data_IF_404649205475
#
_entry.id   IF_404649205475
#
_cell.length_a   1.000
_cell.length_b   1.000
_cell.length_c   1.000
_cell.angle_alpha   90.00
_cell.angle_beta   90.00
_cell.angle_gamma   90.00
#
_symmetry.space_group_name_H-M   'P 1'
#
loop_
_entity.id
_entity.type
_entity.pdbx_description
1 polymer ?
#
# COMPACT_ATOMS: atom_id res chain seq x y z
N UNK A 1 -38.34 -21.03 -5.41
CA UNK A 1 -37.48 -20.59 -4.04
C UNK A 1 -37.49 -19.54 -3.29
N UNK A 2 -38.48 -19.34 -2.43
CA UNK A 2 -37.79 -18.16 -1.59
C UNK A 2 -36.45 -17.53 -1.09
N UNK A 3 -35.24 -17.21 -1.04
CA UNK A 3 -34.42 -17.36 -0.17
C UNK A 3 -34.06 -16.19 0.74
N UNK A 4 -34.82 -16.32 1.54
CA UNK A 4 -34.71 -15.53 2.59
C UNK A 4 -33.78 -14.50 2.78
N UNK A 5 -33.27 -13.44 3.38
CA UNK A 5 -31.71 -12.94 3.71
C UNK A 5 -31.27 -13.11 4.80
N UNK A 6 -30.34 -13.52 4.98
CA UNK A 6 -29.47 -14.28 6.67
C UNK A 6 -29.48 -13.43 7.15
N UNK A 7 -29.95 -13.49 8.43
CA UNK A 7 -30.33 -12.72 9.95
C UNK A 7 -28.88 -12.08 10.04
N UNK A 8 -29.07 -10.71 9.96
CA UNK A 8 -28.06 -10.17 11.22
C UNK A 8 -27.37 -10.79 12.14
N UNK A 9 -26.48 -11.37 12.67
CA UNK A 9 -25.96 -11.93 13.65
C UNK A 9 -26.86 -11.05 15.19
N UNK A 10 -27.18 -12.15 15.96
CA UNK A 10 -28.23 -11.25 16.96
C UNK A 10 -26.90 -10.39 17.97
N UNK A 11 -27.23 -9.54 18.19
CA UNK A 11 -26.94 -7.98 18.90
C UNK A 11 -25.92 -8.68 20.38
N UNK A 12 -26.71 -9.53 21.14
CA UNK A 12 -25.12 -9.90 22.35
C UNK A 12 -24.45 -10.91 21.45
N UNK A 13 -24.31 -11.56 20.83
CA UNK A 13 -23.35 -12.05 19.94
C UNK A 13 -22.03 -11.38 19.21
N UNK A 14 -22.82 -9.54 18.74
CA UNK A 14 -21.74 -8.91 18.77
C UNK A 14 -21.32 -8.34 19.80
N UNK A 15 -22.05 -8.20 20.74
CA UNK A 15 -21.61 -7.43 22.22
C UNK A 15 -20.82 -8.29 23.13
N UNK A 16 -20.42 -9.69 23.05
CA UNK A 16 -19.98 -10.56 23.55
C UNK A 16 -18.06 -10.38 22.95
N UNK A 17 -18.54 -10.89 21.59
CA UNK A 17 -16.97 -10.07 20.85
C UNK A 17 -16.05 -8.62 21.13
N UNK A 18 -17.11 -7.99 21.08
CA UNK A 18 -16.79 -6.59 21.36
C UNK A 18 -15.78 -6.41 22.92
N UNK A 19 -16.83 -6.94 23.74
CA UNK A 19 -16.34 -7.32 24.95
C UNK A 19 -14.85 -8.18 25.69
N UNK A 20 -15.05 -9.47 24.85
CA UNK A 20 -14.19 -10.12 24.17
C UNK A 20 -12.57 -9.24 23.52
N UNK A 21 -12.86 -8.79 22.52
CA UNK A 21 -11.60 -7.97 21.94
C UNK A 21 -11.33 -7.23 23.09
N UNK A 22 -12.10 -6.00 23.47
CA UNK A 22 -11.84 -4.76 24.56
C UNK A 22 -11.24 -5.70 25.74
N UNK A 23 -11.01 -6.69 26.25
CA UNK A 23 -10.46 -7.08 27.56
C UNK A 23 -9.22 -7.94 27.45
N UNK A 24 -9.19 -8.59 26.04
CA UNK A 24 -7.78 -8.51 25.20
C UNK A 24 -6.61 -7.21 25.43
N UNK A 25 -7.33 -6.35 24.46
CA UNK A 25 -6.52 -5.41 24.50
C UNK A 25 -6.29 -4.61 25.83
N UNK A 26 -7.06 -4.78 26.96
CA UNK A 26 -6.89 -4.27 28.17
C UNK A 26 -5.84 -5.04 28.87
N UNK A 27 -5.95 -6.23 28.66
CA UNK A 27 -4.45 -7.06 29.30
C UNK A 27 -3.33 -7.18 28.95
N UNK A 28 -3.13 -6.85 27.05
CA UNK A 28 -2.41 -6.72 26.72
C UNK A 28 -1.32 -5.25 26.80
N UNK A 29 -2.23 -3.97 27.33
CA UNK A 29 -1.80 -3.04 27.70
C UNK A 29 -1.39 -2.83 28.84
N UNK A 30 -2.05 -3.60 29.87
CA UNK A 30 -1.48 -3.72 31.19
C UNK A 30 -0.34 -4.49 31.39
N UNK A 31 0.07 -5.25 30.41
CA UNK A 31 1.10 -6.82 30.44
C UNK A 31 2.21 -5.27 29.99
N UNK A 32 2.06 -4.34 28.74
CA UNK A 32 3.11 -3.47 28.75
C UNK A 32 3.32 -2.80 29.73
N UNK A 33 2.46 -2.41 30.67
CA UNK A 33 2.99 -0.72 31.52
C UNK A 33 3.63 -1.49 32.41
N UNK A 34 3.21 -2.61 33.41
CA UNK A 34 4.39 -3.75 33.93
C UNK A 34 5.60 -3.31 33.88
N UNK A 35 5.90 -4.18 32.44
CA UNK A 35 7.07 -4.25 31.97
C UNK A 35 8.02 -2.64 31.91
N UNK A 36 7.19 -1.85 32.27
CA UNK A 36 7.78 -0.39 31.96
C UNK A 36 8.13 0.44 34.14
N UNK A 37 7.39 -0.28 34.97
CA UNK A 37 7.85 0.27 35.99
C UNK A 37 8.87 -0.82 36.48
N UNK A 38 10.07 -1.18 36.13
CA UNK A 38 10.80 -1.78 37.22
C UNK A 38 12.36 -1.47 36.98
N UNK A 39 12.58 -0.08 36.44
CA UNK A 39 13.87 -0.11 36.46
C UNK A 39 14.04 1.95 37.08
N UNK A 40 14.74 1.17 38.62
CA UNK A 40 15.51 2.62 39.31
C UNK A 40 16.95 2.46 39.16
N UNK A 41 17.58 3.21 38.58
CA UNK A 41 18.72 3.71 38.30
C UNK A 41 20.04 4.08 39.16
N UNK A 42 20.75 3.71 39.36
CA UNK A 42 22.48 3.89 39.39
C UNK A 42 23.20 4.59 38.68
N UNK A 43 24.07 5.47 38.33
CA UNK A 43 24.99 6.48 37.37
C UNK A 43 26.54 5.52 37.10
N UNK A 44 26.61 5.63 35.97
CA UNK A 44 27.66 6.32 35.40
C UNK A 44 28.35 6.36 33.82
N UNK A 45 27.94 7.52 33.49
CA UNK A 45 28.09 8.01 31.89
C UNK A 45 29.31 7.05 31.09
N UNK A 46 28.93 6.81 29.94
CA UNK A 46 30.03 7.47 28.86
C UNK A 46 29.36 7.98 27.78
N UNK A 47 29.43 9.46 27.44
CA UNK A 47 28.53 10.25 26.22
C UNK A 47 28.79 10.10 24.87
N UNK A 48 26.65 9.41 24.56
CA UNK A 48 26.34 8.65 23.77
C UNK A 48 25.05 9.62 23.13
N UNK A 49 24.79 10.25 21.89
CA UNK A 49 23.43 11.04 21.71
C UNK A 49 22.45 10.02 22.15
N UNK A 50 21.55 10.59 23.60
CA UNK A 50 20.39 9.58 23.39
C UNK A 50 19.64 8.65 22.78
N UNK A 51 19.96 7.25 23.26
CA UNK A 51 18.83 5.97 23.06
C UNK A 51 19.28 5.59 24.04
N UNK A 52 18.81 5.53 25.42
CA UNK A 52 18.25 4.63 26.36
C UNK A 52 17.49 3.20 26.21
N UNK A 53 17.93 2.40 25.73
CA UNK A 53 17.38 0.99 25.21
C UNK A 53 17.71 0.00 25.67
N UNK A 54 17.58 -0.71 27.23
CA UNK A 54 17.25 -2.59 27.29
C UNK A 54 18.82 -2.97 27.13
N UNK A 55 19.54 -2.58 28.17
CA UNK A 55 21.29 -3.72 28.72
C UNK A 55 20.77 -5.02 28.81
N UNK A 56 20.14 -6.27 28.39
CA UNK A 56 20.32 -7.28 28.78
C UNK A 56 21.52 -7.72 28.68
N UNK A 57 22.07 -8.73 30.22
CA UNK A 57 23.00 -9.57 30.69
C UNK A 57 22.62 -10.93 29.88
N UNK A 58 23.90 -11.29 28.98
CA UNK A 58 23.73 -12.60 28.46
C UNK A 58 24.92 -13.04 28.79
N UNK A 59 25.08 -14.47 28.93
CA UNK A 59 26.30 -15.18 29.84
C UNK A 59 27.17 -14.86 28.72
N UNK A 60 28.80 -14.80 29.15
CA UNK A 60 29.66 -14.41 28.43
C UNK A 60 30.10 -16.26 27.77
N UNK A 61 29.92 -15.80 26.33
CA UNK A 61 30.36 -17.31 25.24
C UNK A 61 31.77 -16.85 24.76
N UNK A 62 32.98 -17.36 25.63
CA UNK A 62 34.19 -17.55 24.83
C UNK A 62 34.64 -17.55 23.72
N UNK A 63 34.12 -17.65 22.66
CA UNK A 63 33.81 -18.07 21.37
C UNK A 63 33.90 -17.25 20.40
N UNK A 64 34.46 -17.23 19.37
CA UNK A 64 34.24 -16.18 17.84
C UNK A 64 33.02 -16.44 17.69
N UNK A 65 32.12 -17.56 17.66
CA UNK A 65 30.51 -17.66 16.95
C UNK A 65 29.76 -17.08 18.09
N UNK A 66 30.31 -17.24 19.22
CA UNK A 66 29.54 -16.76 20.57
C UNK A 66 29.21 -15.00 20.66
N UNK A 67 30.34 -14.24 19.65
CA UNK A 67 30.58 -12.92 19.49
C UNK A 67 29.79 -12.54 18.15
N UNK A 68 29.84 -13.62 17.42
CA UNK A 68 28.95 -13.45 16.49
C UNK A 68 27.43 -13.18 16.10
N UNK A 69 27.05 -14.55 17.17
CA UNK A 69 25.91 -14.93 17.54
C UNK A 69 24.98 -13.44 18.89
N UNK A 70 26.02 -13.06 19.21
CA UNK A 70 25.54 -12.12 20.28
C UNK A 70 25.00 -10.64 19.74
N UNK A 71 26.14 -10.30 18.37
CA UNK A 71 26.32 -9.16 17.72
C UNK A 71 24.82 -9.27 16.92
N UNK A 72 24.41 -10.61 16.29
CA UNK A 72 23.56 -10.71 15.34
C UNK A 72 22.05 -10.38 16.41
N UNK A 73 22.30 -11.05 17.64
CA UNK A 73 21.06 -10.97 18.41
C UNK A 73 20.66 -9.41 18.83
N UNK A 74 21.52 -8.51 19.03
CA UNK A 74 21.56 -7.09 18.87
C UNK A 74 21.25 -6.43 17.79
N UNK A 75 21.22 -6.64 16.96
CA UNK A 75 20.65 -5.97 15.19
C UNK A 75 19.09 -6.58 15.39
N UNK A 76 19.48 -7.41 15.69
CA UNK A 76 17.60 -8.16 15.78
C UNK A 76 16.39 -7.85 16.51
N UNK A 77 16.88 -7.50 18.01
CA UNK A 77 16.34 -6.74 18.76
C UNK A 77 15.72 -5.41 18.60
N UNK A 78 16.50 -4.92 17.58
CA UNK A 78 16.26 -3.22 17.19
C UNK A 78 15.53 -2.92 16.02
N UNK A 79 15.74 -4.56 15.33
CA UNK A 79 14.61 -4.46 14.05
C UNK A 79 13.09 -4.64 14.86
N UNK A 80 13.15 -5.45 15.63
CA UNK A 80 11.91 -6.16 16.23
C UNK A 80 11.52 -4.98 17.12
N UNK A 81 12.11 -4.25 17.93
CA UNK A 81 11.52 -3.00 18.24
C UNK A 81 11.18 -1.58 17.92
N UNK A 82 11.31 -1.46 16.29
CA UNK A 82 11.19 -0.79 15.58
C UNK A 82 9.36 -1.25 14.69
N UNK A 83 9.67 -2.98 15.18
CA UNK A 83 7.99 -3.24 13.89
C UNK A 83 7.28 -3.15 15.13
N UNK A 84 7.49 -3.17 17.01
CA UNK A 84 6.54 -2.65 17.73
C UNK A 84 6.29 -1.65 18.06
N UNK A 85 6.89 -0.63 17.91
CA UNK A 85 6.57 0.54 17.64
C UNK A 85 5.68 1.20 16.62
N UNK A 86 6.48 0.67 15.07
CA UNK A 86 5.74 1.47 14.14
C UNK A 86 3.86 0.22 13.84
N UNK A 87 3.97 -0.86 14.44
CA UNK A 87 2.58 -1.63 14.51
C UNK A 87 2.49 -2.06 13.06
N UNK A 88 3.96 -2.29 12.20
CA UNK A 88 4.10 -3.34 10.80
C UNK A 88 3.94 -4.50 11.20
N UNK A 89 3.13 -5.38 10.38
CA UNK A 89 2.51 -6.80 9.78
C UNK A 89 4.01 -7.55 9.83
N UNK A 90 4.04 -8.43 10.47
CA UNK A 90 5.12 -9.75 10.74
C UNK A 90 5.65 -9.95 9.09
N UNK A 91 4.20 -10.54 8.57
CA UNK A 91 4.21 -10.56 7.40
C UNK A 91 5.19 -9.97 6.26
N UNK A 92 5.87 -8.93 6.52
CA UNK A 92 6.99 -8.02 6.05
C UNK A 92 7.89 -8.67 6.10
N UNK A 93 8.63 -9.65 6.78
CA UNK A 93 9.83 -10.19 7.20
C UNK A 93 10.18 -11.47 6.20
N UNK A 94 8.99 -11.47 5.41
CA UNK A 94 8.95 -12.53 4.23
C UNK A 94 9.16 -11.73 2.61
N UNK A 95 9.23 -10.58 3.03
CA UNK A 95 9.38 -9.74 1.72
C UNK A 95 10.43 -9.79 1.14
N UNK A 96 10.77 -10.26 -0.07
CA UNK A 96 12.24 -9.99 -0.64
C UNK A 96 13.17 -8.85 -0.68
N UNK A 97 12.25 -7.33 -0.65
CA UNK A 97 12.65 -6.00 -0.25
C UNK A 97 13.14 -5.83 0.73
N UNK A 98 12.69 -6.52 1.88
CA UNK A 98 13.04 -6.39 3.23
C UNK A 98 14.50 -7.25 3.69
N UNK A 99 14.29 -8.19 2.99
CA UNK A 99 15.93 -9.14 2.80
C UNK A 99 17.04 -8.47 2.11
N UNK A 100 16.79 -7.88 0.94
CA UNK A 100 17.65 -6.91 0.04
C UNK A 100 18.22 -5.46 0.71
N UNK A 101 16.93 -5.04 1.79
CA UNK A 101 17.25 -3.52 2.30
C UNK A 101 18.83 -4.15 3.42
N UNK A 102 18.48 -5.23 3.89
CA UNK A 102 19.19 -5.80 5.79
C UNK A 102 20.53 -5.82 4.55
N UNK A 103 20.57 -6.58 3.53
CA UNK A 103 21.49 -6.63 2.69
C UNK A 103 22.68 -5.25 1.94
N UNK A 104 21.75 -4.31 1.47
CA UNK A 104 22.43 -3.15 1.56
C UNK A 104 23.33 -2.54 2.79
N UNK A 105 22.09 -2.34 3.34
CA UNK A 105 22.61 -1.67 4.69
C UNK A 105 23.88 -2.66 5.39
N UNK A 106 23.83 -3.98 5.38
CA UNK A 106 24.96 -4.31 5.56
C UNK A 106 26.29 -4.06 5.17
N UNK A 107 26.34 -4.10 3.72
CA UNK A 107 27.45 -4.19 2.97
C UNK A 107 27.70 -2.23 3.28
N UNK A 108 26.97 -1.63 2.89
CA UNK A 108 27.07 -0.07 3.48
C UNK A 108 28.36 -0.23 4.61
N UNK A 109 28.98 0.88 4.60
CA UNK A 109 30.27 1.55 5.61
C UNK A 109 29.56 1.77 6.44
N UNK A 110 29.96 1.63 8.07
CA UNK A 110 29.37 2.53 9.05
C UNK A 110 29.26 3.86 8.45
N UNK A 111 28.23 4.65 8.96
CA UNK A 111 28.07 6.13 9.78
C UNK A 111 26.73 6.56 8.28
N UNK A 112 26.00 5.04 7.87
CA UNK A 112 24.71 5.64 6.67
C UNK A 112 23.56 6.03 7.60
N UNK A 113 23.87 7.66 7.00
CA UNK A 113 22.94 8.61 7.35
C UNK A 113 21.71 8.01 7.62
N UNK A 114 20.71 8.58 8.36
CA UNK A 114 19.06 8.41 8.26
C UNK A 114 18.33 9.04 7.20
N UNK A 115 17.25 8.36 6.73
CA UNK A 115 16.54 8.24 5.95
C UNK A 115 15.64 9.42 6.65
N UNK A 116 15.12 11.06 6.10
CA UNK A 116 14.23 11.94 6.91
C UNK A 116 13.19 11.69 5.73
N UNK A 117 11.81 12.26 6.34
CA UNK A 117 10.06 11.96 6.00
C UNK A 117 10.39 12.79 4.68
N UNK A 118 11.03 13.68 4.33
CA UNK A 118 11.37 13.98 2.69
C UNK A 118 11.76 13.49 2.07
N UNK A 119 12.79 12.62 2.18
CA UNK A 119 14.08 11.96 1.50
C UNK A 119 13.07 10.86 0.69
N UNK A 120 12.31 10.34 1.63
CA UNK A 120 11.55 9.26 1.18
C UNK A 120 9.96 9.57 0.63
N UNK A 121 9.37 10.82 0.55
CA UNK A 121 8.33 11.37 -0.07
C UNK A 121 8.58 12.11 -1.12
N UNK A 122 9.70 12.55 -1.38
CA UNK A 122 9.88 13.29 -2.34
C UNK A 122 11.01 12.56 -3.46
N UNK A 123 12.13 12.45 -2.89
CA UNK A 123 13.41 12.39 -3.66
C UNK A 123 13.49 10.86 -4.07
N UNK A 124 13.12 10.06 -3.29
CA UNK A 124 13.43 8.56 -3.00
C UNK A 124 12.10 7.68 -4.04
N UNK A 125 10.55 8.21 -3.60
CA UNK A 125 9.47 8.14 -4.30
C UNK A 125 9.82 8.95 -5.91
N UNK A 126 10.40 10.13 -6.51
CA UNK A 126 10.42 10.54 -7.80
C UNK A 126 11.45 9.04 -8.37
N UNK A 127 12.10 8.57 -7.81
CA UNK A 127 13.08 7.97 -8.58
C UNK A 127 12.57 6.40 -8.31
N UNK A 128 11.82 6.01 -7.65
CA UNK A 128 11.18 4.92 -7.53
C UNK A 128 9.96 5.24 -8.91
N UNK A 129 9.30 5.98 -9.19
CA UNK A 129 8.11 6.57 -10.11
C UNK A 129 9.15 6.56 -11.32
N UNK A 130 10.22 7.08 -11.73
CA UNK A 130 11.13 6.71 -12.54
C UNK A 130 11.62 6.07 -13.08
N UNK A 131 11.81 4.97 -12.20
CA UNK A 131 12.42 3.83 -12.49
C UNK A 131 11.39 2.87 -12.65
N UNK A 132 9.81 2.73 -12.49
CA UNK A 132 8.80 2.28 -12.74
C UNK A 132 8.51 2.27 -13.85
N UNK A 133 8.16 3.93 -14.53
CA UNK A 133 7.98 4.66 -15.76
C UNK A 133 9.01 3.92 -16.76
N UNK A 134 10.52 3.46 -16.53
CA UNK A 134 10.97 3.16 -17.15
C UNK A 134 10.76 1.70 -17.88
N UNK A 135 10.68 1.05 -16.82
CA UNK A 135 10.51 -0.61 -16.80
C UNK A 135 8.78 -0.98 -17.73
N UNK A 136 7.93 -0.05 -17.68
CA UNK A 136 6.93 0.13 -18.29
C UNK A 136 6.86 0.77 -19.46
N UNK A 137 7.66 1.81 -20.27
CA UNK A 137 7.86 1.97 -21.63
C UNK A 137 8.21 1.02 -22.74
N UNK A 138 8.90 -0.07 -22.33
CA UNK A 138 8.81 -1.08 -22.92
C UNK A 138 7.34 -1.77 -23.51
N UNK A 139 6.31 -1.40 -22.25
CA UNK A 139 5.11 -2.47 -22.59
C UNK A 139 4.23 -1.34 -23.50
N UNK A 140 4.30 -0.15 -23.34
CA UNK A 140 3.92 1.46 -24.25
C UNK A 140 4.13 1.51 -25.15
N UNK A 141 5.90 0.88 -25.85
CA UNK A 141 5.95 0.78 -27.50
C UNK A 141 4.96 -0.25 -28.30
N UNK A 142 4.89 -1.39 -27.44
CA UNK A 142 3.84 -1.90 -28.05
C UNK A 142 2.54 -2.30 -28.42
N UNK A 143 1.62 -0.46 -27.71
CA UNK A 143 0.45 -0.65 -27.61
C UNK A 143 0.40 0.19 -29.22
N UNK A 144 1.49 0.69 -29.90
CA UNK A 144 1.48 0.92 -31.23
C UNK A 144 1.20 -0.11 -32.32
N UNK A 145 1.33 -1.48 -32.00
CA UNK A 145 1.65 -2.76 -32.85
C UNK A 145 0.37 -3.56 -32.76
N UNK A 146 -0.03 -3.37 -31.25
CA UNK A 146 -1.02 -4.22 -30.89
C UNK A 146 -2.23 -3.94 -30.47
N UNK A 147 -2.41 -2.45 -30.38
CA UNK A 147 -3.35 -1.52 -29.47
C UNK A 147 -3.54 -2.03 -28.18
N UNK A 148 -4.41 -0.94 -27.21
CA UNK A 148 -4.63 -1.41 -26.00
C UNK A 148 -6.09 -0.73 -25.52
N UNK A 149 -6.58 -1.63 -24.64
CA UNK A 149 -7.87 -1.05 -24.14
C UNK A 149 -7.48 -0.32 -22.46
N UNK A 150 -8.17 0.86 -22.52
CA UNK A 150 -8.31 1.67 -21.40
C UNK A 150 -9.11 0.60 -20.44
N UNK A 151 -9.13 0.68 -19.11
CA UNK A 151 -10.24 0.35 -18.55
C UNK A 151 -10.37 1.36 -17.18
N UNK A 152 -11.19 2.01 -17.30
CA UNK A 152 -11.89 2.61 -15.97
C UNK A 152 -12.54 1.96 -14.91
N UNK A 153 -12.58 2.14 -13.79
CA UNK A 153 -13.56 1.82 -12.65
C UNK A 153 -13.14 2.47 -11.43
N UNK A 154 -14.62 2.91 -11.19
CA UNK A 154 -14.93 3.54 -9.96
C UNK A 154 -14.95 2.96 -8.19
N UNK A 155 -14.99 3.48 -7.40
CA UNK A 155 -15.28 2.74 -6.06
C UNK A 155 -15.56 3.85 -5.54
N UNK A 156 -16.61 3.76 -4.57
CA UNK A 156 -17.26 4.70 -3.34
C UNK A 156 -16.98 3.75 -2.02
N UNK A 157 -16.18 4.71 -1.10
CA UNK A 157 -15.99 3.27 -0.05
C UNK A 157 -17.28 3.93 0.76
N UNK A 158 -17.64 3.36 2.49
CA UNK A 158 -18.33 3.66 3.06
C UNK A 158 -18.66 4.95 3.21
N UNK A 159 -17.75 5.77 3.39
CA UNK A 159 -17.59 7.51 3.85
C UNK A 159 -17.61 8.26 2.72
N UNK A 160 -18.51 7.59 1.75
CA UNK A 160 -18.31 8.62 0.50
C UNK A 160 -16.76 8.84 0.12
N UNK A 161 -16.20 8.18 0.08
CA UNK A 161 -14.62 8.50 -1.27
C UNK A 161 -14.47 7.92 -2.31
N UNK A 162 -14.51 8.41 -2.91
CA UNK A 162 -14.45 7.62 -4.56
C UNK A 162 -12.88 8.21 -5.19
N UNK A 163 -12.73 7.11 -5.69
CA UNK A 163 -11.30 6.65 -6.01
C UNK A 163 -11.79 6.39 -7.65
N UNK A 164 -11.35 6.95 -8.68
CA UNK A 164 -11.44 6.26 -9.80
C UNK A 164 -10.40 6.04 -10.94
N UNK A 165 -10.20 4.63 -10.77
CA UNK A 165 -8.81 4.12 -11.09
C UNK A 165 -8.71 3.81 -12.79
N UNK A 166 -7.83 4.23 -13.22
CA UNK A 166 -7.55 4.27 -14.95
C UNK A 166 -6.15 2.95 -15.26
N UNK A 167 -6.66 1.98 -15.93
CA UNK A 167 -5.68 1.05 -16.21
C UNK A 167 -5.70 0.79 -17.71
N UNK A 168 -4.50 0.18 -18.56
CA UNK A 168 -4.43 -0.18 -19.59
C UNK A 168 -4.41 -1.80 -20.05
N UNK A 169 -5.12 -2.12 -20.64
CA UNK A 169 -4.73 -3.80 -21.10
C UNK A 169 -4.89 -3.60 -22.02
N UNK A 170 -3.40 -4.28 -22.47
CA UNK A 170 -2.33 -4.72 -23.89
C UNK A 170 -2.06 -6.31 -23.42
N UNK A 171 -1.32 -6.43 -24.52
CA UNK A 171 -1.20 -7.98 -24.75
C UNK A 171 0.24 -8.26 -23.82
N UNK A 172 0.32 -7.57 -23.19
CA UNK A 172 1.76 -7.83 -22.00
C UNK A 172 1.49 -8.42 -20.60
N UNK A 173 0.14 -7.35 -20.56
CA UNK A 173 -1.29 -7.27 -19.56
C UNK A 173 -1.80 -5.77 -18.99
N UNK A 174 -1.97 -5.42 -17.78
CA UNK A 174 -2.83 -4.91 -17.61
C UNK A 174 -1.94 -3.54 -16.56
N UNK A 175 -1.36 -2.56 -17.08
CA UNK A 175 -0.95 -1.39 -16.31
C UNK A 175 -1.73 -0.30 -15.65
N UNK A 176 -1.53 -0.11 -14.59
CA UNK A 176 -1.85 1.18 -13.62
C UNK A 176 -1.43 2.39 -14.69
N UNK A 177 -2.10 3.40 -15.04
CA UNK A 177 -1.92 4.63 -15.34
C UNK A 177 -2.17 5.65 -14.40
N UNK A 178 -3.04 5.79 -13.76
CA UNK A 178 -3.28 6.73 -12.91
C UNK A 178 -4.86 6.78 -12.01
N UNK A 179 -4.74 6.98 -10.77
CA UNK A 179 -6.15 7.06 -10.70
C UNK A 179 -6.25 8.66 -9.70
N UNK A 180 -7.44 9.19 -9.85
CA UNK A 180 -8.58 10.20 -9.44
C UNK A 180 -9.24 10.20 -8.01
N UNK A 181 -8.98 11.06 -7.29
CA UNK A 181 -10.28 11.39 -6.05
C UNK A 181 -11.20 12.15 -6.56
N UNK A 182 -12.27 11.45 -6.57
CA UNK A 182 -13.41 11.84 -7.15
C UNK A 182 -14.69 12.01 -5.51
N UNK A 183 -14.18 11.86 -4.84
CA UNK A 183 -14.66 12.53 -3.47
C UNK A 183 -15.65 13.77 -3.41
N UNK A 184 -14.55 14.94 -4.02
CA UNK A 184 -15.71 16.11 -4.47
C UNK A 184 -16.19 16.34 -5.41
N UNK A 185 -16.19 15.50 -6.11
CA UNK A 185 -17.02 15.50 -7.85
C UNK A 185 -18.33 15.23 -7.52
N UNK A 186 -19.12 17.03 -7.64
CA UNK A 186 -20.47 17.01 -8.04
C UNK A 186 -21.09 16.41 -9.22
N UNK A 187 -20.64 16.29 -11.15
CA UNK A 187 -20.49 15.56 -11.95
C UNK A 187 -19.70 14.90 -12.36
N UNK A 188 -19.07 13.66 -11.30
CA UNK A 188 -17.85 12.35 -11.59
C UNK A 188 -18.38 12.06 -13.36
N UNK A 189 -19.11 11.99 -13.50
CA UNK A 189 -19.58 11.71 -15.09
C UNK A 189 -18.79 12.47 -15.93
N UNK A 190 -18.86 13.90 -16.18
CA UNK A 190 -18.26 14.58 -17.04
C UNK A 190 -17.07 14.97 -17.05
N UNK A 191 -16.15 14.66 -15.35
CA UNK A 191 -15.42 14.55 -15.33
C UNK A 191 -14.11 13.55 -16.06
N UNK A 192 -15.01 12.28 -15.54
CA UNK A 192 -14.58 11.24 -16.37
C UNK A 192 -13.89 11.20 -17.92
N UNK A 193 -15.00 12.02 -18.45
CA UNK A 193 -14.37 12.03 -19.43
C UNK A 193 -13.25 13.00 -20.07
N UNK A 194 -13.23 13.90 -19.41
CA UNK A 194 -11.80 14.81 -19.88
C UNK A 194 -10.65 14.20 -19.29
N UNK A 195 -10.88 13.28 -18.45
CA UNK A 195 -10.00 12.09 -17.99
C UNK A 195 -9.71 11.70 -18.89
N UNK A 196 -10.88 10.72 -19.53
CA UNK A 196 -10.29 9.44 -20.56
C UNK A 196 -9.78 10.27 -21.84
N UNK A 197 -10.39 11.70 -22.03
CA UNK A 197 -10.03 12.14 -23.56
C UNK A 197 -8.60 12.69 -22.77
N UNK A 198 -7.94 13.10 -22.16
CA UNK A 198 -6.91 13.35 -21.62
C UNK A 198 -6.01 11.87 -21.82
N UNK A 199 -6.35 10.59 -21.17
CA UNK A 199 -5.78 9.52 -21.14
C UNK A 199 -5.43 8.78 -22.61
N UNK A 200 -6.71 9.27 -23.61
CA UNK A 200 -6.52 8.97 -24.75
C UNK A 200 -5.60 9.52 -25.57
N UNK A 201 -5.75 10.54 -26.00
CA UNK A 201 -4.55 11.69 -26.36
C UNK A 201 -3.18 11.48 -26.01
N UNK A 202 -2.62 11.39 -24.65
CA UNK A 202 -1.80 10.88 -24.33
C UNK A 202 -0.88 9.34 -24.27
N UNK A 203 -2.24 8.44 -25.26
CA UNK A 203 -1.57 7.01 -25.49
C UNK A 203 -1.82 7.20 -26.99
N UNK A 204 -2.38 7.83 -27.65
CA UNK A 204 -2.77 8.09 -29.17
C UNK A 204 -3.97 7.43 -29.48
N UNK A 205 -4.95 7.94 -30.35
CA UNK A 205 -5.97 7.30 -30.73
C UNK A 205 -6.08 6.22 -31.60
N UNK A 206 -5.03 6.11 -32.19
CA UNK A 206 -4.40 4.58 -33.03
C UNK A 206 -4.31 3.51 -32.55
N UNK A 207 -3.60 3.61 -31.09
CA UNK A 207 -2.78 2.94 -30.16
C UNK A 207 -4.27 2.59 -29.23
N UNK A 208 -5.20 3.15 -29.34
CA UNK A 208 -6.38 2.79 -28.36
C UNK A 208 -7.86 2.07 -29.39
N UNK A 209 -7.81 0.85 -28.87
CA UNK A 209 -8.59 -0.19 -29.13
C UNK A 209 -10.04 -0.12 -29.08
N UNK A 210 -10.28 0.27 -27.52
CA UNK A 210 -11.83 0.13 -26.82
C UNK A 210 -11.16 0.94 -25.27
N UNK A 211 -12.30 1.58 -24.84
CA UNK A 211 -12.38 2.21 -23.82
C UNK A 211 -13.27 1.44 -23.20
N UNK A 212 -13.24 0.73 -21.92
CA UNK A 212 -14.26 0.15 -21.14
C UNK A 212 -14.39 0.98 -19.74
N UNK A 213 -15.55 1.07 -19.48
CA UNK A 213 -16.13 1.81 -18.32
C UNK A 213 -16.69 0.96 -17.37
N UNK A 214 -16.50 0.61 -16.22
CA UNK A 214 -17.20 -0.14 -14.89
C UNK A 214 -18.07 0.47 -14.64
N UNK A 215 -19.94 0.24 -15.02
CA UNK A 215 -20.93 1.16 -14.95
C UNK A 215 -21.19 0.35 -13.21
N UNK A 216 -20.68 1.61 -12.07
CA UNK A 216 -21.75 1.69 -11.10
C UNK A 216 -22.66 2.60 -11.28
N UNK A 217 -23.98 2.40 -11.01
CA UNK A 217 -24.76 2.93 -11.16
C UNK A 217 -25.12 4.84 -11.54
N UNK A 218 -24.63 5.11 -11.23
CA UNK A 218 -24.15 7.00 -11.20
C UNK A 218 -23.40 7.30 -12.87
N UNK A 219 -22.70 5.93 -13.10
CA UNK A 219 -22.30 6.60 -14.83
C UNK A 219 -22.82 6.37 -15.90
N UNK A 220 -24.03 5.70 -15.78
CA UNK A 220 -24.82 5.94 -17.09
C UNK A 220 -25.54 6.37 -17.96
N UNK A 221 -25.52 7.79 -17.39
CA UNK A 221 -25.84 8.48 -18.40
C UNK A 221 -24.91 9.56 -18.86
N UNK A 222 -23.34 9.87 -18.40
CA UNK A 222 -22.30 10.60 -18.87
C UNK A 222 -21.97 9.64 -20.06
N UNK A 223 -21.98 8.07 -20.24
CA UNK A 223 -22.18 7.24 -20.87
C UNK A 223 -22.43 7.16 -22.30
N UNK A 224 -23.56 7.47 -22.43
CA UNK A 224 -24.53 7.90 -23.08
C UNK A 224 -24.33 8.86 -24.61
N UNK A 225 -23.82 10.01 -23.36
CA UNK A 225 -23.76 11.41 -24.11
C UNK A 225 -22.49 10.62 -24.94
N UNK A 226 -21.04 10.13 -24.51
CA UNK A 226 -19.77 9.95 -24.86
C UNK A 226 -20.13 9.12 -26.24
N UNK A 227 -20.99 7.83 -26.06
CA UNK A 227 -21.48 7.07 -27.56
C UNK A 227 -21.67 7.61 -28.33
N UNK A 228 -22.39 8.94 -28.17
CA UNK A 228 -22.94 9.80 -29.17
C UNK A 228 -21.60 10.36 -30.03
N UNK A 229 -20.82 11.17 -29.35
CA UNK A 229 -19.24 11.71 -29.45
C UNK A 229 -18.59 10.83 -30.21
N UNK A 230 -17.70 9.54 -29.79
CA UNK A 230 -17.17 8.75 -30.15
C UNK A 230 -17.27 7.63 -30.33
N UNK A 231 -18.54 6.58 -31.38
CA UNK A 231 -19.30 5.76 -31.43
C UNK A 231 -17.95 4.19 -31.53
N UNK A 232 -17.07 5.13 -32.23
CA UNK A 232 -15.83 3.86 -32.36
C UNK A 232 -14.72 3.06 -31.41
N UNK A 233 -14.65 4.01 -30.16
CA UNK A 233 -14.09 3.87 -29.22
C UNK A 233 -14.50 3.11 -28.25
N UNK A 234 -15.79 3.19 -27.81
CA UNK A 234 -16.84 3.02 -26.90
C UNK A 234 -17.08 1.55 -26.89
N UNK A 235 -16.55 0.49 -25.68
CA UNK A 235 -17.00 -0.72 -25.82
C UNK A 235 -17.64 -1.04 -24.11
N UNK A 236 -19.09 -0.55 -23.75
CA UNK A 236 -19.34 -1.18 -22.87
C UNK A 236 -19.44 -2.15 -21.94
N UNK A 237 -18.24 -2.80 -21.19
CA UNK A 237 -19.04 -4.04 -20.52
C UNK A 237 -19.13 -3.81 -18.96
N UNK A 238 -20.27 -4.50 -18.58
CA UNK A 238 -20.45 -4.44 -17.44
C UNK A 238 -20.22 -5.96 -16.94
N UNK A 239 -19.32 -6.03 -16.67
CA UNK A 239 -19.39 -7.24 -15.83
C UNK A 239 -19.44 -6.93 -13.97
N UNK A 240 -20.37 -7.32 -13.75
CA UNK A 240 -20.42 -7.76 -12.22
C UNK A 240 -19.35 -8.93 -12.19
N UNK A 241 -18.11 -8.13 -11.84
CA UNK A 241 -16.94 -9.07 -10.75
C UNK A 241 -17.78 -9.36 -9.57
N UNK A 242 -18.44 -10.30 -9.16
CA UNK A 242 -18.83 -11.05 -8.17
C UNK A 242 -17.39 -11.17 -6.59
#
# INVERSE_FOLDING_TARGET
>A
GNDSACPSYPKEVKDKLWALKKHKEMKESETIRRIMQDEEVEDHTLEEGHFKGFKVQMPPGNGANARKKQATNRVHQYIAWFWYQTRLSFNITNCKSFQDMLVAVGRFRPHLPSLSNHDIRVSLLQKEFEHTNNLMNGQKKQWTTFWCSIISYAWTDRKQQCLINFLVHSFVGIMFIKFVDGSNLVNIGEKLFELLDSIVEDIGEENVAQVIIENQNNMSLPVRSWRKKDPKLIRLYAQHIA
#
